data_IF_327329678581
#
_entry.id   IF_327329678581
#
_cell.length_a   1.000
_cell.length_b   1.000
_cell.length_c   1.000
_cell.angle_alpha   90.00
_cell.angle_beta   90.00
_cell.angle_gamma   90.00
#
_symmetry.space_group_name_H-M   'P 1'
#
loop_
_entity.id
_entity.type
_entity.pdbx_description
1 polymer ?
#
# COMPACT_ATOMS: atom_id res chain seq x y z
N UNK A 1 -40.80 -9.97 -5.55
CA UNK A 1 -39.05 -10.18 -6.35
C UNK A 1 -38.53 -11.49 -5.04
N UNK A 2 -38.06 -12.65 -5.41
CA UNK A 2 -37.55 -13.48 -4.65
C UNK A 2 -36.09 -12.59 -3.76
N UNK A 3 -35.96 -12.29 -2.53
CA UNK A 3 -34.97 -12.33 -2.31
C UNK A 3 -33.10 -13.20 -2.56
N UNK A 4 -33.41 -14.28 -2.62
CA UNK A 4 -32.70 -15.25 -3.51
C UNK A 4 -32.19 -15.32 -5.19
N UNK A 5 -33.09 -14.57 -5.55
CA UNK A 5 -32.90 -14.54 -7.03
C UNK A 5 -31.22 -13.34 -7.00
N UNK A 6 -31.69 -11.80 -6.04
CA UNK A 6 -31.23 -11.15 -6.01
C UNK A 6 -29.68 -11.22 -5.73
N UNK A 7 -29.92 -11.82 -4.79
CA UNK A 7 -28.46 -12.45 -4.23
C UNK A 7 -27.61 -13.61 -4.58
N UNK A 8 -28.20 -14.32 -5.65
CA UNK A 8 -27.20 -15.31 -6.53
C UNK A 8 -27.33 -14.28 -8.38
N UNK A 9 -27.70 -13.36 -8.44
CA UNK A 9 -27.55 -12.20 -9.20
C UNK A 9 -26.59 -11.67 -9.15
N UNK A 10 -25.86 -10.95 -7.73
CA UNK A 10 -24.95 -10.34 -6.94
C UNK A 10 -23.80 -11.38 -7.01
N UNK A 11 -23.49 -12.50 -6.94
CA UNK A 11 -22.38 -13.58 -6.55
C UNK A 11 -22.41 -13.82 -7.92
N UNK A 12 -22.84 -13.42 -9.21
CA UNK A 12 -22.06 -13.59 -10.78
C UNK A 12 -21.07 -13.41 -10.49
N UNK A 13 -19.98 -14.16 -11.58
CA UNK A 13 -18.51 -13.77 -11.58
C UNK A 13 -17.92 -12.69 -12.03
N UNK A 14 -19.34 -11.95 -13.10
CA UNK A 14 -19.15 -10.75 -13.69
C UNK A 14 -19.15 -9.63 -12.80
N UNK A 15 -20.00 -9.61 -11.39
CA UNK A 15 -20.30 -8.39 -10.14
C UNK A 15 -19.24 -8.68 -9.27
N UNK A 16 -18.83 -9.74 -9.65
CA UNK A 16 -17.93 -9.88 -8.68
C UNK A 16 -16.29 -9.70 -9.14
N UNK A 17 -16.15 -9.83 -10.32
CA UNK A 17 -14.89 -8.75 -11.12
C UNK A 17 -15.33 -7.40 -11.15
N UNK A 18 -15.93 -6.59 -11.07
CA UNK A 18 -16.43 -5.56 -10.97
C UNK A 18 -16.28 -4.60 -9.78
N UNK A 19 -16.52 -5.76 -8.45
CA UNK A 19 -16.74 -5.44 -6.92
C UNK A 19 -14.88 -5.58 -6.56
N UNK A 20 -14.23 -6.48 -7.20
CA UNK A 20 -12.89 -7.21 -6.23
C UNK A 20 -12.01 -6.30 -7.54
N UNK A 21 -12.15 -6.26 -8.77
CA UNK A 21 -10.79 -5.33 -9.63
C UNK A 21 -10.25 -4.16 -9.10
N UNK A 22 -11.25 -2.92 -8.59
CA UNK A 22 -10.87 -1.75 -8.33
C UNK A 22 -9.64 -1.70 -6.81
N UNK A 23 -10.40 -3.08 -6.16
CA UNK A 23 -8.98 -3.04 -4.68
C UNK A 23 -8.00 -3.69 -5.23
N UNK A 24 -8.21 -4.71 -5.90
CA UNK A 24 -6.85 -5.54 -6.43
C UNK A 24 -5.94 -4.47 -7.48
N UNK A 25 -6.69 -3.37 -8.37
CA UNK A 25 -5.84 -2.46 -8.89
C UNK A 25 -5.29 -1.27 -7.80
N UNK A 26 -5.85 -1.19 -6.80
CA UNK A 26 -5.47 0.04 -5.66
C UNK A 26 -4.23 -0.68 -4.66
N UNK A 27 -4.71 -2.25 -4.27
CA UNK A 27 -3.61 -2.78 -3.81
C UNK A 27 -2.10 -2.96 -4.79
N UNK A 28 -2.14 -3.33 -5.90
CA UNK A 28 -1.06 -3.25 -6.38
C UNK A 28 -0.34 -1.90 -6.72
N UNK A 29 -1.20 -0.96 -7.10
CA UNK A 29 -0.21 0.35 -6.83
C UNK A 29 0.18 0.87 -5.92
N UNK A 30 -0.65 0.20 -4.60
CA UNK A 30 0.21 0.60 -2.88
C UNK A 30 1.32 0.09 -3.02
N UNK A 31 1.74 -1.68 -3.85
CA UNK A 31 2.35 -1.97 -3.59
C UNK A 31 3.98 -1.31 -4.63
N UNK A 32 3.63 -0.90 -5.66
CA UNK A 32 4.38 -0.07 -6.51
C UNK A 32 4.80 1.42 -5.87
N UNK A 33 4.13 2.21 -5.50
CA UNK A 33 4.31 3.28 -4.83
C UNK A 33 5.62 3.05 -3.50
N UNK A 34 4.76 1.91 -2.65
CA UNK A 34 5.83 1.49 -1.91
C UNK A 34 7.38 1.02 -2.27
N UNK A 35 7.24 0.41 -3.43
CA UNK A 35 8.60 0.00 -3.54
C UNK A 35 9.77 1.42 -4.40
N UNK A 36 9.07 2.08 -4.84
CA UNK A 36 9.18 3.21 -5.11
C UNK A 36 9.78 3.87 -3.97
N UNK A 37 9.09 4.09 -2.87
CA UNK A 37 10.35 4.75 -1.82
C UNK A 37 10.82 4.47 -0.99
N UNK A 38 11.07 3.11 -0.79
CA UNK A 38 12.24 2.37 -0.70
C UNK A 38 13.27 3.01 -1.16
N UNK A 39 13.05 3.15 -2.85
CA UNK A 39 14.11 3.73 -3.91
C UNK A 39 14.86 5.12 -3.28
N UNK A 40 13.65 5.39 -2.76
CA UNK A 40 13.53 7.23 -2.56
C UNK A 40 14.15 7.38 -1.17
N UNK A 41 15.12 6.18 -0.69
CA UNK A 41 15.82 6.45 1.03
C UNK A 41 16.80 7.44 0.57
N UNK A 42 17.77 7.44 -0.37
CA UNK A 42 18.87 8.08 0.15
C UNK A 42 19.16 9.31 0.67
N UNK A 43 18.11 10.10 0.46
CA UNK A 43 18.59 11.53 0.80
C UNK A 43 17.58 11.62 2.52
N UNK A 44 16.97 10.27 3.11
CA UNK A 44 16.02 10.59 4.16
C UNK A 44 17.26 10.81 5.32
N UNK A 45 16.49 11.59 6.35
CA UNK A 45 17.26 12.40 7.45
C UNK A 45 18.63 13.22 7.27
N UNK A 46 18.62 13.41 5.88
CA UNK A 46 19.95 14.41 5.23
C UNK A 46 19.20 15.59 4.93
N UNK A 47 17.76 16.35 5.72
CA UNK A 47 17.52 17.61 4.99
C UNK A 47 18.10 18.39 6.31
N UNK A 48 17.98 20.00 5.62
CA UNK A 48 18.25 21.00 6.48
C UNK A 48 17.01 21.13 7.62
N UNK A 49 15.89 20.53 7.84
CA UNK A 49 14.68 20.54 8.55
C UNK A 49 15.19 19.42 9.65
N UNK A 50 15.14 18.09 9.33
CA UNK A 50 14.84 17.08 9.83
C UNK A 50 16.47 15.88 9.81
N UNK A 51 17.26 16.35 9.33
CA UNK A 51 18.62 15.71 9.27
C UNK A 51 18.49 15.38 11.04
N UNK A 52 19.40 14.11 11.01
CA UNK A 52 19.41 13.33 12.47
C UNK A 52 21.12 12.89 12.48
N UNK A 53 21.45 12.84 14.23
CA UNK A 53 22.53 12.09 14.24
C UNK A 53 22.48 10.66 13.58
N UNK A 54 23.52 10.19 13.56
CA UNK A 54 23.59 8.21 13.20
C UNK A 54 23.24 7.71 14.21
N UNK A 55 22.64 7.01 14.35
CA UNK A 55 22.45 5.66 15.42
C UNK A 55 23.87 5.14 16.51
N UNK A 56 23.81 5.10 17.37
CA UNK A 56 25.40 4.48 18.25
C UNK A 56 25.66 3.58 17.66
N UNK A 57 26.87 2.89 17.88
CA UNK A 57 27.37 1.94 17.00
C UNK A 57 26.65 0.84 17.66
N UNK A 58 26.20 -0.68 16.69
CA UNK A 58 25.47 -1.56 17.31
C UNK A 58 23.98 -1.61 17.16
N UNK A 59 23.06 -0.62 17.23
CA UNK A 59 21.93 0.18 17.21
C UNK A 59 21.53 0.05 15.57
N UNK A 60 20.41 -0.69 15.16
CA UNK A 60 19.91 -0.99 13.91
C UNK A 60 19.67 0.65 13.57
N UNK A 61 19.47 1.58 12.51
CA UNK A 61 18.42 2.28 12.09
C UNK A 61 17.55 2.24 11.56
N UNK A 62 16.45 2.97 12.33
CA UNK A 62 14.75 3.17 12.26
C UNK A 62 14.75 4.02 11.58
N UNK A 63 13.89 3.67 10.22
CA UNK A 63 13.24 4.84 9.30
C UNK A 63 12.72 5.83 10.36
N UNK A 64 12.33 7.25 9.88
CA UNK A 64 11.46 7.99 10.41
C UNK A 64 10.56 8.29 10.57
N UNK A 65 9.77 7.18 9.12
CA UNK A 65 8.26 7.33 8.70
C UNK A 65 7.46 5.90 9.07
#
# INVERSE_FOLDING_TARGET
MSYAKVISSCLTVKNAFLAVGPFCGFYLGLLLDRSETERMTRYRDRSALYGRPPPPPGVKEIPSW
#
